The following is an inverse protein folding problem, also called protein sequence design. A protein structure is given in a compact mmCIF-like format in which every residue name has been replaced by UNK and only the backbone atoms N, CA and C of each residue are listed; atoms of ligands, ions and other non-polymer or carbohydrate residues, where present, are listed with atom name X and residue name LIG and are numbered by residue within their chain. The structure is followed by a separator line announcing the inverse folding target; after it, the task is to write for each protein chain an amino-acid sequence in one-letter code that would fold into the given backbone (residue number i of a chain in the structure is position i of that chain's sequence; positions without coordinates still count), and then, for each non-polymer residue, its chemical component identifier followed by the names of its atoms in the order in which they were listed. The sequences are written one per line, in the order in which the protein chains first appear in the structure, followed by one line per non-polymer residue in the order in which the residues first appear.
data_IF_945348219398
#
_entry.id   IF_945348219398
#
_cell.length_a   1.000
_cell.length_b   1.000
_cell.length_c   1.000
_cell.angle_alpha   90.00
_cell.angle_beta   90.00
_cell.angle_gamma   90.00
#
_symmetry.space_group_name_H-M   'P 1'
#
loop_
_entity.id
_entity.type
_entity.pdbx_description
1 polymer ?
#
# COMPACT_ATOMS: atom_id res chain seq x y z
N UNK A 1 -12.57 -27.86 2.41
CA UNK A 1 -11.10 -27.41 2.29
C UNK A 1 -11.22 -26.22 3.37
N UNK A 2 -10.39 -26.09 4.61
CA UNK A 2 -10.76 -25.14 5.93
C UNK A 2 -9.62 -24.03 5.69
N UNK A 3 -10.29 -23.25 5.94
CA UNK A 3 -9.53 -21.80 5.25
C UNK A 3 -8.45 -21.25 6.68
N UNK A 4 -7.56 -21.11 5.89
CA UNK A 4 -6.07 -21.05 7.07
C UNK A 4 -6.60 -19.90 7.23
N UNK A 5 -5.66 -19.27 8.69
CA UNK A 5 -5.68 -18.22 9.30
C UNK A 5 -5.03 -16.84 8.71
N UNK A 6 -3.56 -17.45 7.82
CA UNK A 6 -3.35 -16.96 7.46
C UNK A 6 -3.75 -16.35 5.84
N UNK A 7 -5.04 -16.72 5.36
CA UNK A 7 -5.92 -16.84 4.21
C UNK A 7 -6.77 -15.85 4.41
N UNK A 8 -7.69 -15.96 5.45
CA UNK A 8 -8.38 -14.90 6.25
C UNK A 8 -7.54 -13.64 6.40
N UNK A 9 -6.71 -13.23 6.90
CA UNK A 9 -5.69 -12.36 7.19
C UNK A 9 -5.72 -11.17 5.94
N UNK A 10 -5.05 -12.64 4.88
CA UNK A 10 -4.94 -11.90 3.27
C UNK A 10 -6.30 -10.98 2.90
N UNK A 11 -7.31 -11.91 3.38
CA UNK A 11 -8.45 -11.65 2.38
C UNK A 11 -9.38 -10.25 3.19
N UNK A 12 -9.20 -10.13 4.29
CA UNK A 12 -9.05 -9.27 5.11
C UNK A 12 -8.74 -7.30 5.26
N UNK A 13 -7.70 -8.23 5.44
CA UNK A 13 -6.26 -6.74 4.74
C UNK A 13 -6.69 -6.24 2.96
N UNK A 14 -7.08 -7.51 2.46
CA UNK A 14 -7.15 -6.72 1.01
C UNK A 14 -8.20 -6.09 1.02
N UNK A 15 -9.38 -6.47 1.78
CA UNK A 15 -10.60 -5.19 1.52
C UNK A 15 -10.53 -3.67 2.32
N UNK A 16 -9.66 -4.07 3.50
CA UNK A 16 -9.13 -2.82 3.98
C UNK A 16 -8.49 -2.11 3.03
N UNK A 17 -7.53 -2.67 2.30
CA UNK A 17 -6.70 -1.94 1.50
C UNK A 17 -7.70 -1.30 0.51
N UNK A 18 -8.56 -1.86 -0.29
CA UNK A 18 -9.83 -1.66 -1.30
C UNK A 18 -10.49 -0.34 -0.65
N UNK A 19 -10.89 -0.07 0.48
CA UNK A 19 -11.94 0.61 1.33
C UNK A 19 -10.60 2.14 1.31
N UNK A 20 -9.52 2.09 1.68
CA UNK A 20 -8.43 2.62 1.92
C UNK A 20 -8.70 3.59 0.38
N UNK A 21 -7.89 2.72 -0.72
CA UNK A 21 -7.89 2.99 -1.99
C UNK A 21 -9.08 3.68 -2.65
N UNK A 22 -10.39 3.19 -2.61
CA UNK A 22 -11.55 4.11 -2.60
C UNK A 22 -12.02 5.11 -2.09
N UNK A 23 -11.92 5.38 -0.67
CA UNK A 23 -11.57 6.30 0.32
C UNK A 23 -11.00 7.14 -0.38
N UNK A 24 -9.73 7.59 -0.41
CA UNK A 24 -8.88 8.01 -0.48
C UNK A 24 -8.69 8.59 -1.89
N UNK A 25 -9.07 7.84 -3.32
CA UNK A 25 -9.29 8.34 -4.53
C UNK A 25 -10.35 9.39 -4.64
N UNK A 26 -11.80 8.68 -3.66
CA UNK A 26 -12.63 9.76 -3.77
C UNK A 26 -12.31 11.16 -2.92
N UNK A 27 -11.37 11.54 -2.36
CA UNK A 27 -11.16 12.58 -1.10
C UNK A 27 -9.97 13.19 -2.52
N UNK A 28 -9.31 12.22 -3.36
CA UNK A 28 -8.40 12.88 -4.14
C UNK A 28 -8.96 13.62 -5.37
N UNK A 29 -9.97 13.79 -5.49
CA UNK A 29 -10.65 14.43 -6.81
C UNK A 29 -11.47 15.42 -6.04
N UNK A 30 -12.02 15.33 -5.22
CA UNK A 30 -12.44 15.77 -4.54
C UNK A 30 -12.01 17.42 -3.77
N UNK A 31 -10.28 16.81 -3.39
CA UNK A 31 -9.87 18.21 -2.78
C UNK A 31 -8.41 18.53 -4.19
N UNK A 32 -8.93 17.91 -5.22
CA UNK A 32 -8.01 18.44 -6.10
C UNK A 32 -6.95 19.39 -6.26
N UNK A 33 -5.63 19.71 -6.65
CA UNK A 33 -4.96 20.67 -6.77
C UNK A 33 -4.28 21.31 -5.56
N UNK A 34 -5.14 21.12 -4.09
CA UNK A 34 -4.72 21.57 -2.92
C UNK A 34 -3.96 20.42 -2.33
N UNK A 35 -3.27 21.34 -0.72
CA UNK A 35 -2.00 20.61 0.21
C UNK A 35 -2.71 19.56 0.25
N UNK A 36 -3.89 19.36 0.64
CA UNK A 36 -4.35 18.05 1.06
C UNK A 36 -5.01 16.93 0.15
N UNK A 37 -4.93 17.45 -1.35
CA UNK A 37 -4.84 16.48 -2.34
C UNK A 37 -3.04 16.02 -2.52
N UNK A 38 -2.69 16.94 -2.19
CA UNK A 38 -1.02 16.00 -2.13
C UNK A 38 -0.93 15.31 -1.51
N UNK A 39 -1.42 15.44 -0.14
CA UNK A 39 -0.99 14.21 1.03
C UNK A 39 -2.16 12.90 0.50
N UNK A 40 -3.25 13.28 0.39
CA UNK A 40 -3.94 12.31 -0.46
C UNK A 40 -3.57 11.37 -1.19
N UNK A 41 -2.64 12.03 -2.23
CA UNK A 41 -1.84 11.15 -3.62
C UNK A 41 -0.63 10.64 -2.72
N UNK A 42 -0.19 10.94 -1.82
CA UNK A 42 1.19 10.23 -0.72
C UNK A 42 0.94 9.22 -0.39
N UNK A 43 -0.91 9.06 0.50
CA UNK A 43 -1.15 8.15 0.66
C UNK A 43 -1.51 6.53 0.01
N UNK A 44 -2.06 7.52 -1.28
CA UNK A 44 -2.76 6.08 -2.58
C UNK A 44 -1.60 5.75 -2.99
N UNK A 45 -0.10 6.27 -2.99
CA UNK A 45 0.84 5.39 -3.81
C UNK A 45 1.57 4.86 -2.55
N UNK A 46 1.57 5.48 -1.15
CA UNK A 46 2.63 4.48 0.31
C UNK A 46 1.33 3.23 0.04
N UNK A 47 0.15 3.00 -0.12
CA UNK A 47 -0.91 2.18 0.35
C UNK A 47 -0.72 0.98 -1.15
N UNK A 48 -0.61 1.78 -2.07
CA UNK A 48 -0.52 1.03 -3.08
C UNK A 48 0.78 -0.36 -3.25
N UNK A 49 1.78 0.30 -2.60
CA UNK A 49 3.27 0.10 -2.06
C UNK A 49 3.22 -1.23 -1.14
N UNK A 50 2.85 -1.10 -0.26
CA UNK A 50 2.37 -1.67 0.94
C UNK A 50 1.79 -2.69 0.82
N UNK A 51 0.30 -3.06 -0.04
CA UNK A 51 -0.35 -3.52 -0.72
C UNK A 51 0.47 -4.64 -2.02
N UNK A 52 1.10 -4.29 -2.93
CA UNK A 52 2.25 -5.04 -3.78
C UNK A 52 2.88 -5.24 -2.37
N UNK A 53 3.43 -4.97 -1.80
CA UNK A 53 4.36 -5.81 -0.39
C UNK A 53 3.55 -6.77 0.08
N UNK A 54 2.32 -6.85 0.64
CA UNK A 54 1.53 -8.06 1.27
C UNK A 54 1.09 -9.14 0.28
N UNK A 55 0.20 -8.65 -0.88
CA UNK A 55 0.43 -9.85 -1.82
C UNK A 55 1.52 -10.68 -2.83
N UNK A 56 2.98 -9.71 -2.70
CA UNK A 56 3.84 -10.50 -3.56
C UNK A 56 3.69 -11.93 -2.98
N UNK A 57 3.61 -12.70 -2.01
CA UNK A 57 3.40 -14.26 -1.18
C UNK A 57 2.07 -14.71 -2.49
N UNK A 58 1.73 -14.10 -3.21
CA UNK A 58 0.80 -14.69 -4.36
C UNK A 58 1.63 -15.49 -5.45
N UNK A 59 3.14 -14.62 -5.59
CA UNK A 59 3.76 -15.42 -6.16
C UNK A 59 4.75 -16.34 -6.13
N UNK A 60 4.60 -16.72 -4.66
CA UNK A 60 5.04 -17.92 -4.33
C UNK A 60 4.96 -18.74 -5.07
N UNK A 61 4.03 -18.86 -5.78
CA UNK A 61 4.27 -20.57 -6.85
C UNK A 61 5.38 -20.44 -7.84
N UNK A 62 5.45 -19.26 -8.19
CA UNK A 62 6.25 -18.79 -9.26
C UNK A 62 8.01 -18.17 -8.94
N UNK A 63 8.09 -18.25 -8.00
CA UNK A 63 9.60 -16.99 -7.11
C UNK A 63 10.01 -18.01 -5.90
N UNK A 64 11.17 -17.77 -5.49
CA UNK A 64 11.63 -18.99 -4.31
C UNK A 64 11.03 -17.69 -3.14
N UNK A 65 10.71 -18.25 -1.93
CA UNK A 65 10.69 -17.62 -0.40
C UNK A 65 11.71 -16.31 -0.57
N UNK A 66 12.98 -16.60 -0.67
CA UNK A 66 13.63 -15.71 -0.54
C UNK A 66 13.73 -14.11 -0.94
N UNK A 67 13.54 -14.45 -2.70
CA UNK A 67 13.27 -13.39 -3.69
C UNK A 67 11.90 -12.76 -2.81
N UNK A 68 10.80 -13.43 -2.96
CA UNK A 68 9.66 -12.63 -2.22
C UNK A 68 9.59 -12.10 -1.43
N UNK A 69 10.32 -12.83 0.16
CA UNK A 69 10.48 -12.09 1.21
C UNK A 69 11.29 -10.61 0.98
N UNK A 70 12.49 -10.56 0.16
CA UNK A 70 13.22 -9.18 -0.76
C UNK A 70 12.14 -8.39 -0.90
N UNK A 71 11.56 -8.69 -2.13
CA UNK A 71 10.44 -7.93 -2.79
C UNK A 71 9.27 -7.76 -1.68
N UNK A 72 8.95 -8.10 -0.85
CA UNK A 72 8.46 -7.76 0.86
C UNK A 72 8.65 -6.72 1.20
N UNK A 73 10.54 -6.50 2.09
CA UNK A 73 11.36 -5.82 2.13
C UNK A 73 11.51 -4.52 1.68
N UNK A 74 11.43 -4.88 0.28
CA UNK A 74 11.84 -3.48 -0.69
C UNK A 74 10.28 -2.56 -0.72
N UNK A 75 9.36 -3.61 -1.20
CA UNK A 75 7.92 -2.51 -1.19
C UNK A 75 7.89 -1.90 0.32
N UNK A 76 7.63 -2.61 0.97
CA UNK A 76 7.51 -1.86 2.97
C UNK A 76 8.40 -1.04 2.73
N UNK A 77 9.37 -0.64 2.71
CA UNK A 77 11.14 -0.04 2.83
C UNK A 77 10.70 1.83 2.19
N UNK A 78 10.08 1.29 0.36
CA UNK A 78 9.60 2.48 -0.12
C UNK A 78 8.60 2.75 0.00
N UNK A 79 7.83 1.98 0.31
CA UNK A 79 6.26 2.90 1.04
C UNK A 79 6.26 3.35 2.10
N UNK A 80 7.24 2.76 3.26
CA UNK A 80 7.10 3.99 4.35
C UNK A 80 8.12 5.15 4.21
N UNK A 81 9.34 5.11 3.29
CA UNK A 81 10.17 6.11 2.61
C UNK A 81 9.24 7.38 2.23
N UNK A 82 8.38 7.10 0.87
CA UNK A 82 7.43 7.52 0.57
C UNK A 82 6.76 8.37 1.46
N UNK A 83 5.90 8.10 2.25
CA UNK A 83 5.38 8.80 3.06
C UNK A 83 6.24 9.41 4.62
N UNK A 84 7.43 8.90 4.44
CA UNK A 84 8.06 9.78 5.62
C UNK A 84 8.25 11.22 4.65
N UNK A 85 9.47 11.00 3.75
CA UNK A 85 9.72 11.91 2.97
C UNK A 85 8.46 12.80 2.22
N UNK A 86 7.67 12.24 1.68
CA UNK A 86 6.36 12.99 0.76
C UNK A 86 5.84 14.04 2.13
N UNK A 87 5.47 13.24 3.23
CA UNK A 87 4.79 13.91 3.76
C UNK A 87 5.61 15.42 4.41
N UNK A 88 7.43 15.52 4.42
CA UNK A 88 7.92 16.26 5.20
C UNK A 88 7.50 17.24 3.58
N UNK A 89 8.02 16.57 2.85
CA UNK A 89 8.22 17.70 1.16
C UNK A 89 6.54 18.69 1.15
N UNK A 90 5.10 17.58 1.46
CA UNK A 90 3.89 18.49 1.61
C UNK A 90 3.72 19.30 2.51
N UNK A 91 4.71 19.09 3.48
CA UNK A 91 3.97 19.83 4.78
C UNK A 91 5.16 21.22 4.45
N UNK A 92 6.17 21.11 3.93
CA UNK A 92 7.13 22.03 3.24
C UNK A 92 6.77 23.26 2.05
N UNK A 93 5.59 22.24 1.41
CA UNK A 93 5.01 23.46 0.30
C UNK A 93 3.92 24.26 0.94
#
# INVERSE_FOLDING_TARGET
MSISAETVILIFTLFIYIIILFVFNKARKKYAGGKVGQVVNLILVTVALLFMADYATIMGKYISIEVIDTIKALFRTAGLSFLAYGGVKVAGS
#
